data_IF_031029898376
#
_entry.id   IF_031029898376
#
_cell.length_a   1.000
_cell.length_b   1.000
_cell.length_c   1.000
_cell.angle_alpha   90.00
_cell.angle_beta   90.00
_cell.angle_gamma   90.00
#
_symmetry.space_group_name_H-M   'P 1'
#
loop_
_entity.id
_entity.type
_entity.pdbx_description
1 polymer ?
#
# COMPACT_ATOMS: atom_id res chain seq x y z
N UNK A 1 16.59 7.12 0.35
CA UNK A 1 15.11 6.69 0.28
C UNK A 1 15.14 5.81 -0.75
N UNK A 2 13.94 4.41 -0.80
CA UNK A 2 13.75 3.78 -1.95
C UNK A 2 12.48 3.40 -1.90
N UNK A 3 12.19 3.06 -3.14
CA UNK A 3 10.68 2.95 -4.00
C UNK A 3 10.47 1.60 -3.47
N UNK A 4 9.02 1.81 -2.19
CA UNK A 4 8.79 0.24 -1.84
C UNK A 4 7.05 0.04 -2.74
N UNK A 5 7.02 -0.99 -3.55
CA UNK A 5 5.96 -1.51 -4.19
C UNK A 5 5.39 -2.96 -3.73
N UNK A 6 4.40 -2.76 -3.83
CA UNK A 6 3.39 -3.98 -3.53
C UNK A 6 2.21 -4.33 -4.22
N UNK A 7 1.46 -5.58 -4.50
CA UNK A 7 0.11 -5.44 -4.89
C UNK A 7 -0.57 -6.42 -4.36
N UNK A 8 -1.65 -6.35 -4.47
CA UNK A 8 -2.67 -7.00 -3.78
C UNK A 8 -3.42 -7.76 -5.00
N UNK A 9 -3.37 -9.09 -5.46
CA UNK A 9 -3.97 -9.28 -6.58
C UNK A 9 -5.63 -9.64 -5.98
N UNK A 10 -6.44 -9.04 -6.67
CA UNK A 10 -7.98 -9.07 -6.20
C UNK A 10 -8.23 -8.53 -5.34
N UNK A 11 -7.69 -7.59 -4.72
CA UNK A 11 -8.15 -7.17 -3.33
C UNK A 11 -8.85 -5.91 -4.11
N UNK A 12 -10.15 -5.59 -3.38
CA UNK A 12 -10.58 -4.54 -3.92
C UNK A 12 -11.54 -3.67 -2.38
N UNK A 13 -10.98 -2.45 -2.40
CA UNK A 13 -11.04 -1.47 -1.26
C UNK A 13 -11.89 -0.43 -1.74
N UNK A 14 -12.70 0.39 -0.79
CA UNK A 14 -13.40 1.49 -1.09
C UNK A 14 -12.50 2.77 -0.74
N UNK A 15 -12.88 3.86 -1.60
CA UNK A 15 -11.83 5.20 -1.09
C UNK A 15 -12.16 5.30 0.32
N UNK A 16 -12.62 5.44 0.73
CA UNK A 16 -12.37 5.83 2.21
C UNK A 16 -11.62 4.76 3.12
N UNK A 17 -11.41 3.40 2.69
CA UNK A 17 -10.35 2.53 3.25
C UNK A 17 -9.10 2.85 2.84
N UNK A 18 -8.81 2.88 0.99
CA UNK A 18 -7.88 3.25 0.26
C UNK A 18 -7.27 4.71 1.16
N UNK A 19 -8.10 5.60 1.42
CA UNK A 19 -8.07 6.86 2.45
C UNK A 19 -6.94 6.64 3.45
N UNK A 20 -7.65 5.52 4.11
CA UNK A 20 -7.15 5.19 5.55
C UNK A 20 -6.10 4.70 5.64
N UNK A 21 -5.61 3.98 4.66
CA UNK A 21 -4.34 3.04 4.81
C UNK A 21 -3.31 4.04 4.24
N UNK A 22 -3.74 4.90 3.28
CA UNK A 22 -2.63 5.90 2.59
C UNK A 22 -1.99 6.80 3.49
N UNK A 23 -3.08 7.57 4.16
CA UNK A 23 -3.19 8.60 5.51
C UNK A 23 -2.14 7.83 6.54
N UNK A 24 -2.48 6.51 6.85
CA UNK A 24 -1.37 5.80 7.91
C UNK A 24 -0.23 5.74 7.57
N UNK A 25 -0.27 5.52 6.26
CA UNK A 25 1.12 4.93 5.54
C UNK A 25 2.09 6.44 5.46
N UNK A 26 1.20 7.31 5.22
CA UNK A 26 2.03 8.97 5.68
C UNK A 26 2.21 9.22 6.37
N UNK A 27 1.50 8.70 8.00
CA UNK A 27 2.26 9.51 9.02
C UNK A 27 2.88 8.49 9.84
N UNK A 28 3.61 7.36 8.97
CA UNK A 28 4.56 6.20 9.56
C UNK A 28 6.03 6.68 9.60
N UNK A 29 6.40 7.09 10.30
CA UNK A 29 7.47 7.55 10.85
C UNK A 29 8.82 7.02 10.12
N UNK A 30 9.32 7.98 8.94
CA UNK A 30 10.65 7.56 7.80
C UNK A 30 9.91 7.55 6.56
N UNK A 31 8.89 7.22 6.66
CA UNK A 31 7.99 7.23 4.77
C UNK A 31 7.85 8.62 4.83
N UNK A 32 8.58 8.66 3.49
CA UNK A 32 8.52 10.04 2.56
C UNK A 32 7.52 10.62 2.07
N UNK A 33 6.75 10.00 1.37
CA UNK A 33 5.53 9.71 0.54
C UNK A 33 4.86 8.17 0.17
N UNK A 34 3.76 8.45 0.13
CA UNK A 34 3.23 6.74 0.20
C UNK A 34 1.62 6.99 -0.51
N UNK A 35 1.65 6.14 -1.31
CA UNK A 35 0.29 5.85 -1.94
C UNK A 35 -0.17 4.84 -2.28
N UNK A 36 -1.34 4.73 -1.74
CA UNK A 36 -2.44 3.36 -2.06
C UNK A 36 -3.73 3.44 -3.17
N UNK A 37 -3.88 2.37 -4.03
CA UNK A 37 -4.77 2.79 -5.27
C UNK A 37 -4.70 1.80 -5.87
N UNK A 38 -5.98 1.63 -6.35
CA UNK A 38 -6.65 0.07 -7.47
C UNK A 38 -5.37 0.34 -8.30
N UNK A 39 -4.23 -0.45 -9.42
CA UNK A 39 -3.73 -0.66 -10.16
C UNK A 39 -4.17 -0.17 -11.75
N UNK A 40 -4.46 1.08 -11.93
CA UNK A 40 -5.16 1.08 -12.78
C UNK A 40 -3.83 2.41 -13.82
N UNK A 41 -4.44 2.24 -14.65
CA UNK A 41 -3.39 3.03 -15.74
C UNK A 41 -3.41 4.48 -15.33
N UNK A 42 -4.27 5.18 -15.07
CA UNK A 42 -4.07 6.60 -14.21
C UNK A 42 -3.35 6.77 -13.07
N UNK A 43 -4.28 5.37 -11.99
CA UNK A 43 -3.24 5.81 -11.06
C UNK A 43 -1.93 5.38 -10.99
N UNK A 44 -1.47 4.71 -11.89
CA UNK A 44 -0.11 4.03 -11.89
C UNK A 44 0.51 5.58 -12.55
N UNK A 45 -0.07 6.21 -13.47
CA UNK A 45 0.71 7.53 -13.79
C UNK A 45 0.33 8.44 -12.55
N UNK A 46 -0.47 8.43 -12.46
CA UNK A 46 -0.16 9.69 -10.91
C UNK A 46 0.97 9.36 -10.04
N UNK A 47 1.28 7.39 -9.73
CA UNK A 47 2.22 7.68 -9.07
C UNK A 47 3.59 8.17 -9.36
N UNK A 48 3.73 7.82 -11.05
CA UNK A 48 4.79 8.18 -11.77
C UNK A 48 5.16 9.49 -11.45
N UNK A 49 4.08 10.03 -11.43
CA UNK A 49 3.82 11.68 -11.93
C UNK A 49 4.62 12.23 -10.34
N UNK A 50 4.23 11.62 -9.20
CA UNK A 50 4.96 12.10 -8.11
C UNK A 50 6.00 11.60 -7.27
N UNK A 51 7.10 10.33 -8.89
CA UNK A 51 7.89 10.58 -8.42
C UNK A 51 7.97 8.75 -8.13
N UNK A 52 7.17 8.25 -7.85
CA UNK A 52 7.68 6.81 -7.47
C UNK A 52 7.08 5.75 -8.60
N UNK A 53 8.05 5.40 -9.48
CA UNK A 53 8.29 4.82 -10.42
C UNK A 53 7.74 3.52 -9.99
N UNK A 54 6.92 3.41 -10.23
CA UNK A 54 5.99 1.73 -9.92
C UNK A 54 6.29 0.89 -11.62
N UNK A 55 7.15 0.18 -11.23
CA UNK A 55 7.50 -1.20 -12.36
C UNK A 55 7.34 -2.22 -12.39
N UNK A 56 5.80 -2.63 -11.16
CA UNK A 56 5.34 -3.53 -10.88
C UNK A 56 4.41 -4.12 -12.04
N UNK A 57 4.09 -5.47 -12.38
CA UNK A 57 3.14 -5.71 -13.47
C UNK A 57 2.00 -6.07 -12.52
N UNK A 58 1.28 -4.90 -12.08
CA UNK A 58 -0.09 -4.91 -11.76
C UNK A 58 -1.16 -4.46 -12.38
N UNK A 59 -2.23 -5.52 -12.42
CA UNK A 59 -3.65 -5.34 -12.95
C UNK A 59 -4.33 -4.51 -12.30
N UNK A 60 -5.33 -3.92 -13.41
CA UNK A 60 -6.38 -2.59 -12.91
C UNK A 60 -7.50 -3.10 -11.97
N UNK A 61 -7.51 -4.55 -11.49
CA UNK A 61 -8.35 -5.16 -10.23
C UNK A 61 -7.37 -5.30 -9.13
N UNK A 62 -5.86 -5.27 -9.21
CA UNK A 62 -4.96 -5.31 -8.16
C UNK A 62 -4.93 -4.13 -7.63
N UNK A 63 -4.83 -4.21 -5.90
CA UNK A 63 -4.03 -3.06 -5.19
C UNK A 63 -3.01 -2.93 -4.72
N UNK A 64 -2.87 -1.54 -5.14
CA UNK A 64 -1.39 -1.10 -5.36
C UNK A 64 -0.82 -0.06 -4.25
N UNK A 65 0.02 -0.25 -3.63
CA UNK A 65 0.74 0.44 -2.54
C UNK A 65 2.36 0.84 -3.32
N UNK A 66 2.83 2.11 -2.95
CA UNK A 66 3.61 2.39 -3.66
C UNK A 66 4.45 3.45 -2.59
N UNK A 67 5.42 3.66 -1.61
CA UNK A 67 5.93 4.31 -0.84
C UNK A 67 7.11 4.62 -0.90
N UNK A 68 7.94 5.50 -0.33
CA UNK A 68 9.65 5.88 -0.41
C UNK A 68 9.76 6.05 1.07
N UNK A 69 10.64 5.38 1.39
CA UNK A 69 11.28 4.99 2.57
C UNK A 69 12.29 4.20 2.77
N UNK A 70 13.42 3.98 3.73
CA UNK A 70 14.16 3.00 4.05
C UNK A 70 14.11 1.72 4.11
N UNK A 71 14.99 0.96 3.60
CA UNK A 71 14.46 -0.10 3.16
C UNK A 71 13.92 -0.76 4.76
N UNK A 72 14.75 -0.55 6.14
CA UNK A 72 13.74 -0.81 7.23
C UNK A 72 12.57 -0.40 7.53
N UNK A 73 12.29 0.98 7.32
CA UNK A 73 10.54 1.78 7.51
C UNK A 73 10.23 1.22 6.64
N UNK A 74 10.43 0.59 5.30
CA UNK A 74 9.55 0.45 4.26
C UNK A 74 9.04 -1.17 4.34
N UNK A 75 10.05 -1.74 4.87
CA UNK A 75 9.50 -2.82 5.28
C UNK A 75 8.43 -3.14 6.44
N UNK A 76 8.51 -2.24 7.15
CA UNK A 76 7.43 -2.54 8.27
C UNK A 76 6.23 -1.78 8.22
N UNK A 77 6.71 -0.96 7.18
CA UNK A 77 5.34 0.23 6.90
C UNK A 77 4.43 -0.96 5.75
N UNK A 78 4.82 -1.51 4.80
CA UNK A 78 4.24 -2.13 4.27
C UNK A 78 3.72 -3.54 5.07
N UNK A 79 4.23 -4.01 6.19
CA UNK A 79 3.81 -4.88 7.22
C UNK A 79 2.72 -4.33 7.81
N UNK A 80 2.66 -3.00 7.80
CA UNK A 80 1.15 -2.36 8.81
C UNK A 80 -0.07 -2.53 7.79
N UNK A 81 0.38 -2.21 6.54
CA UNK A 81 -0.82 -2.16 5.45
C UNK A 81 -1.30 -3.26 5.11
N UNK A 82 -0.13 -4.28 5.53
CA UNK A 82 -0.89 -5.52 5.00
C UNK A 82 -2.02 -5.99 5.80
N UNK A 83 -0.99 -5.41 7.03
CA UNK A 83 -2.56 -6.52 8.43
C UNK A 83 -3.59 -5.10 8.28
N UNK A 84 -3.77 -4.20 7.98
CA UNK A 84 -4.90 -3.23 7.23
C UNK A 84 -5.69 -3.45 6.24
N UNK A 85 -5.26 -3.95 5.28
CA UNK A 85 -5.69 -4.87 3.96
C UNK A 85 -6.16 -5.99 4.08
N UNK A 86 -5.57 -6.79 5.26
CA UNK A 86 -6.31 -7.65 5.18
C UNK A 86 -7.29 -8.15 5.79
N UNK A 87 -8.47 -9.16 4.98
CA UNK A 87 -9.74 -9.12 5.41
C UNK A 87 -9.64 -9.81 6.62
N UNK A 88 -10.25 -9.72 8.03
CA UNK A 88 -10.26 -10.25 8.72
C UNK A 88 -9.99 -11.12 9.42
N UNK A 89 -10.11 -11.68 9.30
CA UNK A 89 -9.63 -12.10 9.90
C UNK A 89 -9.01 -12.96 11.39
N UNK A 90 -8.54 -12.74 11.08
CA UNK A 90 -8.60 -13.26 11.85
C UNK A 90 -8.52 -13.51 12.33
N UNK A 91 -7.86 -13.49 12.60
CA UNK A 91 -7.75 -13.31 12.79
C UNK A 91 -7.99 -13.47 14.60
N UNK A 92 -7.90 -14.09 14.85
CA UNK A 92 -8.05 -14.50 15.57
C UNK A 92 -7.87 -14.54 15.76
N UNK A 93 -7.81 -14.85 16.39
CA UNK A 93 -7.63 -14.80 16.01
C UNK A 93 -7.39 -14.78 16.97
N UNK A 94 -6.86 -15.09 17.32
CA UNK A 94 -6.99 -15.11 17.97
C UNK A 94 -7.27 -15.18 17.86
N UNK A 95 -6.81 -15.00 18.82
CA UNK A 95 -6.95 -15.02 18.69
C UNK A 95 -6.49 -15.03 19.18
N UNK A 96 -6.76 -14.90 19.73
CA UNK A 96 -6.81 -14.99 19.74
C UNK A 96 -7.32 -15.29 19.65
N UNK A 97 -6.92 -15.12 19.96
CA UNK A 97 -7.01 -15.32 19.87
C UNK A 97 -7.44 -14.71 19.99
#
# INVERSE_FOLDING_TARGET
MKLHCKSYPNLYKDSVSLMQVSAKLNAFEGVSQASVAMATDANIERMRDAGMNVEMDARPNDLLIALMADDETGAAALEMADALLRPDNSRXXXXXX
#
